data_IF_737486362074
#
_entry.id   IF_737486362074
#
_cell.length_a   1.000
_cell.length_b   1.000
_cell.length_c   1.000
_cell.angle_alpha   90.00
_cell.angle_beta   90.00
_cell.angle_gamma   90.00
#
_symmetry.space_group_name_H-M   'P 1'
#
loop_
_entity.id
_entity.type
_entity.pdbx_description
1 polymer ?
#
# COMPACT_ATOMS: atom_id res chain seq x y z
N UNK A 1 -12.58 32.05 -10.02
CA UNK A 1 -13.07 30.54 -9.04
C UNK A 1 -11.44 30.41 -8.98
N UNK A 2 -12.16 30.77 -7.17
CA UNK A 2 -10.88 29.76 -6.16
C UNK A 2 -11.21 28.67 -6.37
N UNK A 3 -10.50 27.62 -6.61
CA UNK A 3 -10.42 26.33 -6.33
C UNK A 3 -9.48 26.88 -4.72
N UNK A 4 -10.56 25.94 -4.02
CA UNK A 4 -9.83 25.35 -2.64
C UNK A 4 -9.55 24.19 -2.75
N UNK A 5 -7.73 24.07 -2.69
CA UNK A 5 -7.73 22.46 -2.71
C UNK A 5 -8.10 22.23 -0.96
N UNK A 6 -8.50 20.45 -1.73
CA UNK A 6 -9.02 19.97 -0.51
C UNK A 6 -7.87 19.30 0.29
N UNK A 7 -7.75 19.36 1.37
CA UNK A 7 -6.63 18.44 2.40
C UNK A 7 -7.31 16.82 2.67
N UNK A 8 -6.39 16.76 2.86
CA UNK A 8 -6.67 14.90 3.37
C UNK A 8 -7.13 14.81 4.77
N UNK A 9 -8.03 14.38 5.02
CA UNK A 9 -8.56 14.45 6.53
C UNK A 9 -7.78 12.98 7.38
N UNK A 10 -6.96 11.97 7.13
CA UNK A 10 -6.30 10.79 7.57
C UNK A 10 -5.12 10.82 6.78
N UNK A 11 -4.20 9.90 6.70
CA UNK A 11 -2.42 9.53 6.73
C UNK A 11 -3.92 8.41 5.83
N UNK A 12 -3.30 8.37 4.57
CA UNK A 12 -3.32 7.28 3.28
C UNK A 12 -2.45 6.65 3.10
N UNK A 13 -2.42 5.18 2.81
CA UNK A 13 -1.42 4.38 2.57
C UNK A 13 -1.52 2.45 2.58
N UNK A 14 -1.03 1.86 2.60
CA UNK A 14 -1.43 0.27 1.65
C UNK A 14 0.19 0.08 2.52
N UNK A 15 0.16 -2.02 3.19
CA UNK A 15 1.01 -2.15 3.65
C UNK A 15 2.41 -3.07 3.08
N UNK A 16 3.32 -3.14 3.29
CA UNK A 16 4.06 -3.52 2.40
C UNK A 16 5.24 -3.64 3.12
N UNK A 17 6.56 -4.65 2.51
CA UNK A 17 8.01 -5.07 3.02
C UNK A 17 8.55 -4.48 1.94
N UNK A 18 9.74 -3.61 2.71
CA UNK A 18 10.67 -3.32 1.57
C UNK A 18 12.29 -3.32 1.93
N UNK A 19 13.38 -3.31 1.15
CA UNK A 19 14.01 -3.61 1.44
C UNK A 19 14.71 -2.72 3.33
N UNK A 20 15.22 -3.25 4.16
CA UNK A 20 15.80 -3.43 5.21
C UNK A 20 16.53 -1.60 5.26
N UNK A 21 16.34 -1.05 5.83
CA UNK A 21 17.51 0.33 5.87
C UNK A 21 17.26 0.83 7.31
N UNK A 22 18.65 0.32 8.24
CA UNK A 22 18.68 1.00 9.97
C UNK A 22 18.87 1.99 9.63
N UNK A 23 18.27 3.16 9.22
CA UNK A 23 18.55 4.78 9.03
C UNK A 23 16.85 4.99 9.45
N UNK A 24 15.82 4.24 9.11
CA UNK A 24 14.28 4.41 9.16
C UNK A 24 14.07 3.17 9.60
N UNK A 25 14.77 2.37 9.30
CA UNK A 25 13.42 0.81 9.76
C UNK A 25 14.19 0.61 11.27
N UNK A 26 13.04 0.11 12.13
CA UNK A 26 13.27 -0.49 13.41
C UNK A 26 13.27 -2.38 13.57
N UNK A 27 14.62 -2.71 13.86
CA UNK A 27 15.12 -3.75 13.59
C UNK A 27 13.87 -5.22 14.08
N UNK A 28 13.34 -4.26 14.92
CA UNK A 28 11.99 -5.66 15.33
C UNK A 28 10.87 -5.98 14.55
N UNK A 29 11.06 -5.29 13.03
CA UNK A 29 10.20 -5.53 12.07
C UNK A 29 11.25 -5.87 11.00
N UNK A 30 12.70 -6.22 10.89
CA UNK A 30 13.31 -7.07 9.90
C UNK A 30 13.50 -8.28 10.15
N UNK A 31 13.26 -8.77 9.06
CA UNK A 31 13.47 -10.72 8.54
C UNK A 31 14.50 -10.69 7.04
N UNK A 32 14.83 -11.83 7.11
CA UNK A 32 16.13 -11.78 5.85
C UNK A 32 14.81 -13.08 4.96
N UNK A 33 14.60 -12.38 3.65
CA UNK A 33 14.16 -13.04 2.98
C UNK A 33 15.10 -14.44 2.09
N UNK A 34 13.74 -15.38 2.24
CA UNK A 34 14.40 -16.63 1.94
C UNK A 34 14.87 -17.22 0.39
N UNK A 35 14.55 -16.16 -0.70
CA UNK A 35 14.70 -16.39 -1.78
C UNK A 35 16.24 -15.28 -2.33
N UNK A 36 16.43 -14.49 -1.84
CA UNK A 36 17.04 -13.65 -2.22
C UNK A 36 18.14 -13.15 -1.41
N UNK A 37 17.60 -14.03 -0.16
CA UNK A 37 18.75 -13.77 0.94
C UNK A 37 19.29 -12.74 1.77
N UNK A 38 18.31 -11.23 1.33
CA UNK A 38 18.90 -10.12 1.48
C UNK A 38 17.72 -9.61 2.81
N UNK A 39 18.26 -9.02 3.70
CA UNK A 39 17.49 -8.29 4.32
C UNK A 39 15.87 -7.42 4.26
N UNK A 40 15.30 -7.48 4.50
CA UNK A 40 13.85 -6.94 4.73
C UNK A 40 13.02 -6.35 5.77
N UNK A 41 12.42 -5.43 6.17
CA UNK A 41 11.61 -4.31 6.84
C UNK A 41 10.25 -4.73 6.36
N UNK A 42 9.69 -5.77 7.51
CA UNK A 42 7.84 -6.06 7.17
C UNK A 42 7.04 -5.22 7.87
N UNK A 43 5.56 -5.01 7.41
CA UNK A 43 4.67 -4.47 8.21
C UNK A 43 4.47 -2.46 8.24
N UNK A 44 5.36 -2.62 7.27
CA UNK A 44 5.85 -0.91 6.34
C UNK A 44 4.25 -0.43 6.05
N UNK A 45 4.16 0.94 6.35
CA UNK A 45 2.74 2.03 5.96
C UNK A 45 3.26 2.82 4.98
N UNK A 46 3.37 2.16 3.70
CA UNK A 46 3.58 3.04 2.69
C UNK A 46 2.70 4.09 2.19
N UNK A 47 3.06 5.02 3.06
CA UNK A 47 1.96 6.39 2.52
C UNK A 47 1.77 6.77 0.92
N UNK A 48 0.51 6.76 0.38
CA UNK A 48 0.03 7.90 -0.99
C UNK A 48 -0.04 9.25 -0.42
N UNK A 49 -0.54 10.21 0.51
CA UNK A 49 -1.07 11.16 1.10
C UNK A 49 -1.02 10.96 2.72
N UNK A 50 -0.68 12.04 3.13
CA UNK A 50 -0.43 12.43 4.10
C UNK A 50 -1.52 13.37 5.01
N UNK A 51 -1.99 12.91 6.08
CA UNK A 51 -2.95 14.25 6.90
C UNK A 51 -3.06 15.44 6.78
N UNK A 52 -3.28 16.48 6.25
CA UNK A 52 -3.24 17.26 6.02
C UNK A 52 -2.74 17.93 4.84
N UNK A 53 -2.08 16.95 4.32
CA UNK A 53 -1.34 17.24 2.93
C UNK A 53 -2.86 17.74 1.39
N UNK A 54 -2.19 18.79 1.31
CA UNK A 54 -3.22 19.20 -0.29
C UNK A 54 -3.33 17.99 -1.55
N UNK A 55 -4.02 17.69 -1.62
CA UNK A 55 -4.67 16.50 -2.88
C UNK A 55 -4.60 17.68 -4.07
N UNK A 56 -3.87 16.27 -4.53
CA UNK A 56 -3.89 17.17 -5.79
C UNK A 56 -4.77 16.51 -6.75
N UNK A 57 -4.56 16.83 -8.19
CA UNK A 57 -5.86 16.59 -9.10
C UNK A 57 -5.34 15.38 -10.06
N UNK A 58 -5.42 14.32 -9.20
CA UNK A 58 -4.04 13.59 -10.20
C UNK A 58 -4.04 11.55 -9.31
N UNK A 59 -3.86 10.54 -9.95
CA UNK A 59 -3.63 9.54 -9.53
C UNK A 59 -2.73 9.65 -8.31
N UNK A 60 -2.48 9.27 -7.48
CA UNK A 60 -1.14 8.61 -6.61
C UNK A 60 -0.80 7.62 -6.74
N UNK A 61 0.40 6.64 -7.47
CA UNK A 61 0.93 5.63 -7.87
C UNK A 61 2.14 5.40 -6.94
N UNK A 62 1.72 3.89 -7.11
CA UNK A 62 3.03 2.67 -6.35
C UNK A 62 3.67 1.86 -6.76
N UNK A 63 4.36 1.50 -7.18
CA UNK A 63 5.24 0.10 -7.81
C UNK A 63 5.84 -0.48 -7.16
N UNK A 64 5.06 -2.10 -6.97
CA UNK A 64 5.28 -3.04 -6.11
C UNK A 64 5.53 -4.24 -7.01
N UNK A 65 6.22 -5.49 -6.67
CA UNK A 65 6.64 -6.63 -6.98
C UNK A 65 6.12 -7.74 -5.84
N UNK A 66 5.85 -9.09 -6.26
CA UNK A 66 5.20 -10.10 -5.33
C UNK A 66 6.07 -10.36 -4.77
N UNK A 67 5.27 -10.74 -3.31
CA UNK A 67 6.07 -10.94 -2.06
C UNK A 67 6.98 -12.51 -1.98
N UNK A 68 6.09 -13.46 -2.85
CA UNK A 68 7.36 -14.31 -2.98
C UNK A 68 7.42 -14.54 -4.72
N UNK A 69 7.96 -15.71 -5.17
CA UNK A 69 8.39 -16.20 -6.49
C UNK A 69 6.70 -16.81 -7.24
N UNK A 70 6.05 -17.71 -6.03
CA UNK A 70 5.29 -18.59 -6.39
C UNK A 70 3.86 -17.81 -6.09
N UNK A 71 3.66 -16.28 -5.99
CA UNK A 71 2.71 -15.62 -5.36
C UNK A 71 1.68 -15.76 -6.76
N UNK A 72 0.47 -16.22 -7.32
CA UNK A 72 -0.24 -15.74 -8.28
C UNK A 72 -1.69 -14.92 -7.67
N UNK A 73 -1.22 -14.36 -6.51
CA UNK A 73 -2.33 -13.10 -6.09
C UNK A 73 -1.53 -12.02 -5.31
N UNK A 74 -1.66 -10.83 -5.61
CA UNK A 74 -1.86 -9.67 -4.73
C UNK A 74 -2.91 -9.05 -3.61
N UNK A 75 -2.62 -9.26 -2.35
CA UNK A 75 -3.40 -8.80 -1.45
C UNK A 75 -2.90 -7.39 -1.07
N UNK A 76 -3.78 -6.34 -1.39
CA UNK A 76 -3.24 -5.26 -1.10
C UNK A 76 -4.14 -4.45 -0.34
N UNK A 77 -4.23 -4.52 0.80
CA UNK A 77 -5.46 -3.52 1.51
C UNK A 77 -4.96 -2.49 2.12
N UNK A 78 -5.63 -1.47 1.74
CA UNK A 78 -5.91 0.05 1.88
C UNK A 78 -6.64 0.48 3.32
N UNK A 79 -5.11 0.94 3.85
CA UNK A 79 -5.07 1.76 5.65
C UNK A 79 -5.32 2.98 5.40
N UNK A 80 -6.33 3.73 6.77
CA UNK A 80 -6.15 4.66 6.98
C UNK A 80 -5.73 5.37 8.25
N UNK A 81 -5.34 6.14 8.95
CA UNK A 81 -4.80 6.72 10.22
C UNK A 81 -5.22 8.09 10.65
N UNK A 82 -5.58 8.40 11.43
CA UNK A 82 -5.39 9.36 11.74
C UNK A 82 -3.88 10.04 12.36
N UNK A 83 -3.85 9.43 13.32
CA UNK A 83 -2.70 9.57 13.93
C UNK A 83 -1.07 10.33 13.22
N UNK A 84 -0.67 10.90 13.98
CA UNK A 84 0.43 11.36 13.04
C UNK A 84 2.37 10.47 13.16
N UNK A 85 2.91 10.08 12.26
CA UNK A 85 3.90 10.04 12.51
C UNK A 85 3.76 7.83 12.45
N UNK A 86 2.94 7.46 12.39
CA UNK A 86 2.51 5.98 11.98
C UNK A 86 3.63 5.54 11.11
N UNK A 87 4.49 4.55 11.32
CA UNK A 87 5.81 4.01 10.37
C UNK A 87 5.07 2.08 9.88
N UNK A 88 4.55 2.03 10.98
CA UNK A 88 4.17 0.09 10.68
C UNK A 88 2.65 0.59 10.31
N UNK A 89 2.13 -0.79 9.83
CA UNK A 89 0.59 -1.00 10.03
C UNK A 89 0.15 -2.29 11.28
N UNK A 90 1.14 -2.15 11.70
CA UNK A 90 0.80 -3.39 13.11
C UNK A 90 2.41 -2.59 14.14
N UNK A 91 1.75 -2.62 15.64
CA UNK A 91 2.97 -2.20 16.36
C UNK A 91 3.88 -3.61 17.09
N UNK A 92 5.12 -3.16 18.29
CA UNK A 92 5.34 -4.24 18.77
C UNK A 92 5.17 -5.35 19.48
N UNK A 93 3.24 -4.73 19.43
CA UNK A 93 2.58 -5.55 20.81
C UNK A 93 2.26 -7.03 19.02
N UNK A 94 2.14 -6.56 18.75
CA UNK A 94 0.79 -7.26 17.24
C UNK A 94 -0.19 -6.48 16.84
N UNK A 95 -0.08 -5.54 17.64
CA UNK A 95 -2.00 -4.46 17.63
C UNK A 95 -1.81 -3.78 16.46
N UNK A 96 -2.93 -3.37 15.43
CA UNK A 96 -2.98 -2.86 13.92
C UNK A 96 -2.77 -1.19 14.62
N UNK A 97 -2.20 -0.46 14.36
CA UNK A 97 -2.20 1.42 14.19
C UNK A 97 -2.73 2.08 12.97
N UNK A 98 -3.01 1.24 12.03
CA UNK A 98 -4.22 1.60 10.99
C UNK A 98 -5.74 0.87 10.89
N UNK A 99 -6.32 1.37 10.41
CA UNK A 99 -7.81 0.87 9.88
C UNK A 99 -7.70 0.45 8.41
N UNK A 100 -8.14 -0.42 8.40
CA UNK A 100 -8.24 -1.00 7.16
C UNK A 100 -10.00 -0.18 6.32
N UNK A 101 -9.62 0.23 4.90
CA UNK A 101 -10.68 0.91 4.45
C UNK A 101 -10.78 0.25 3.32
N UNK A 102 -10.25 -0.73 2.66
CA UNK A 102 -10.44 -1.01 1.87
C UNK A 102 -9.90 -2.34 1.20
N UNK A 103 -9.79 -3.26 -0.01
CA UNK A 103 -8.76 -4.12 -0.28
C UNK A 103 -8.93 -4.31 -1.54
N UNK A 104 -7.75 -4.39 -2.52
CA UNK A 104 -7.71 -5.28 -3.82
C UNK A 104 -7.26 -6.65 -3.71
N UNK A 105 -7.61 -7.54 -4.82
CA UNK A 105 -7.15 -8.83 -4.91
C UNK A 105 -7.05 -8.60 -6.21
N UNK A 106 -5.63 -8.80 -6.33
CA UNK A 106 -4.90 -9.08 -8.09
C UNK A 106 -4.12 -9.81 -8.10
N UNK A 107 -4.78 -10.64 -9.43
CA UNK A 107 -4.66 -12.29 -10.05
C UNK A 107 -3.15 -11.47 -10.60
N UNK A 108 -1.87 -12.17 -10.62
CA UNK A 108 -0.37 -12.06 -11.07
C UNK A 108 -0.24 -13.15 -11.07
N UNK A 109 -0.63 -13.81 -12.31
CA UNK A 109 -0.14 -15.16 -12.73
C UNK A 109 1.55 -15.21 -13.06
N UNK A 110 1.97 -16.63 -13.16
CA UNK A 110 3.44 -16.64 -13.40
C UNK A 110 4.11 -17.58 -14.50
N UNK A 111 3.20 -17.86 -15.56
CA UNK A 111 3.00 -18.96 -16.17
C UNK A 111 4.44 -19.01 -17.25
N UNK A 112 4.80 -18.19 -17.12
CA UNK A 112 6.45 -18.64 -17.92
C UNK A 112 7.56 -18.21 -16.63
N UNK A 113 6.98 -18.26 -15.33
CA UNK A 113 8.18 -18.09 -14.19
C UNK A 113 9.43 -17.27 -14.70
N UNK A 114 8.89 -15.97 -14.77
CA UNK A 114 9.68 -14.99 -14.80
C UNK A 114 10.53 -14.57 -13.37
N UNK A 115 11.41 -13.38 -13.13
CA UNK A 115 11.83 -13.52 -11.86
C UNK A 115 11.26 -12.64 -11.22
N UNK A 116 10.83 -12.70 -10.00
CA UNK A 116 10.34 -11.90 -9.05
C UNK A 116 10.14 -10.56 -9.03
N UNK A 117 11.28 -9.86 -9.37
CA UNK A 117 11.53 -8.72 -9.82
C UNK A 117 11.39 -7.85 -10.94
N UNK A 118 10.39 -8.63 -12.00
CA UNK A 118 10.54 -7.84 -13.51
C UNK A 118 8.73 -8.24 -13.47
N UNK A 119 7.91 -9.07 -12.15
CA UNK A 119 6.49 -9.10 -12.08
C UNK A 119 5.36 -7.85 -11.54
N UNK A 120 6.04 -6.88 -12.00
CA UNK A 120 5.69 -5.62 -11.24
C UNK A 120 4.49 -5.54 -11.18
N UNK A 121 3.37 -5.01 -10.46
CA UNK A 121 2.10 -4.23 -10.08
C UNK A 121 1.96 -3.16 -10.18
N UNK A 122 0.99 -2.17 -10.35
CA UNK A 122 0.84 -0.77 -9.95
C UNK A 122 -0.09 -0.60 -9.00
N UNK A 123 -0.58 0.51 -8.22
CA UNK A 123 -1.40 0.48 -7.48
C UNK A 123 -1.74 1.94 -7.38
N UNK A 124 -2.70 2.58 -7.78
CA UNK A 124 -3.36 4.01 -7.91
C UNK A 124 -4.26 4.15 -6.88
N UNK A 125 -4.10 5.06 -6.15
CA UNK A 125 -5.06 5.73 -5.14
C UNK A 125 -5.26 7.31 -5.73
N UNK A 126 -6.95 7.23 -6.18
CA UNK A 126 -7.69 8.85 -6.02
C UNK A 126 -8.62 9.25 -5.07
N UNK A 127 -8.11 10.77 -5.16
CA UNK A 127 -8.96 11.26 -3.96
C UNK A 127 -9.42 12.63 -4.52
N UNK A 128 -9.49 12.59 -5.90
CA UNK A 128 -9.96 13.79 -6.38
C UNK A 128 -12.04 13.94 -6.19
N UNK A 129 -12.41 12.65 -6.48
CA UNK A 129 -13.90 12.15 -6.20
C UNK A 129 -14.51 12.64 -4.62
N UNK A 130 -15.94 12.18 -4.56
CA UNK A 130 -16.69 12.64 -3.14
C UNK A 130 -16.18 11.22 -2.35
N UNK A 131 -15.68 10.14 -3.02
CA UNK A 131 -15.43 8.29 -2.49
C UNK A 131 -13.91 8.67 -2.93
N UNK A 132 -12.86 7.68 -1.74
CA UNK A 132 -11.99 7.26 -2.22
C UNK A 132 -11.77 6.18 -3.26
N UNK A 133 -11.07 5.98 -4.33
CA UNK A 133 -11.00 5.18 -5.07
C UNK A 133 -9.56 4.39 -5.19
N UNK A 134 -9.49 3.03 -5.34
CA UNK A 134 -8.13 2.34 -5.63
C UNK A 134 -8.29 1.29 -6.65
N UNK A 135 -7.24 1.46 -7.43
CA UNK A 135 -6.89 0.06 -8.45
C UNK A 135 -5.46 -0.70 -8.20
N UNK A 136 -5.29 -1.60 -8.85
CA UNK A 136 -4.22 -2.21 -9.04
C UNK A 136 -4.45 -2.93 -10.33
N UNK A 137 -3.39 -2.62 -11.31
CA UNK A 137 -2.56 -2.75 -12.53
C UNK A 137 -1.43 -4.10 -12.31
N UNK A 138 -2.09 -5.36 -12.96
CA UNK A 138 -0.41 -6.20 -13.23
C UNK A 138 0.28 -5.94 -14.35
N UNK A 139 1.31 -5.03 -14.67
CA UNK A 139 2.15 -4.85 -15.42
C UNK A 139 2.42 -5.87 -16.78
N UNK A 140 2.47 -7.24 -16.26
CA UNK A 140 2.48 -8.61 -17.38
C UNK A 140 1.22 -8.58 -18.60
N UNK A 141 0.31 -8.61 -17.43
CA UNK A 141 -0.95 -8.94 -18.52
C UNK A 141 -1.51 -7.37 -18.78
N UNK A 142 -1.82 -6.40 -17.83
CA UNK A 142 -2.49 -5.19 -18.13
C UNK A 142 -3.72 -5.88 -17.18
N UNK A 143 -4.22 -6.70 -16.58
CA UNK A 143 -5.30 -6.68 -15.76
C UNK A 143 -5.25 -5.82 -14.62
N UNK A 144 -6.40 -5.32 -14.72
CA UNK A 144 -7.09 -4.42 -13.64
C UNK A 144 -7.79 -4.85 -12.31
N UNK A 145 -7.83 -4.15 -11.49
CA UNK A 145 -9.18 -4.44 -10.13
C UNK A 145 -9.45 -3.11 -9.65
N UNK A 146 -10.83 -2.51 -9.25
CA UNK A 146 -10.47 -1.66 -8.15
C UNK A 146 -11.40 -1.91 -7.28
N UNK A 147 -11.26 -0.60 -6.25
CA UNK A 147 -12.63 -0.67 -5.53
C UNK A 147 -12.62 0.58 -5.22
N UNK A 148 -14.03 0.91 -4.43
CA UNK A 148 -14.23 2.01 -3.78
C UNK A 148 -13.80 1.83 -1.76
N UNK A 149 -13.78 2.55 -1.48
CA UNK A 149 -12.69 2.11 0.27
C UNK A 149 -13.89 2.77 0.81
N UNK A 150 -14.58 2.45 1.95
CA UNK A 150 -15.44 3.05 2.75
C UNK A 150 -14.84 3.50 4.10
N UNK A 151 -14.48 5.22 4.29
CA UNK A 151 -13.66 5.86 5.22
C UNK A 151 -14.54 6.08 6.52
N UNK A 152 -15.89 6.32 6.07
CA UNK A 152 -16.95 6.44 6.97
C UNK A 152 -17.49 5.79 7.57
N UNK A 153 -17.44 4.26 7.38
CA UNK A 153 -18.38 3.75 8.62
C UNK A 153 -17.10 3.71 10.01
N UNK A 154 -18.56 3.69 10.76
CA UNK A 154 -18.06 4.14 12.14
C UNK A 154 -17.34 2.70 12.78
N UNK A 155 -16.10 2.85 13.90
CA UNK A 155 -15.89 2.40 14.77
C UNK A 155 -16.85 1.16 15.56
N UNK A 156 -17.32 0.39 15.81
CA UNK A 156 -17.93 -0.54 16.93
C UNK A 156 -16.78 -0.89 18.02
#
# INVERSE_FOLDING_TARGET
NIIQSRVADATYGTGVNALFNPEIHDEDYAFEDEEDHEAYCSCIFKVFVLKGEAIKDEEYKATFIPGCQEDIKAHIPIYCTADDGVQYVIDKEGKRTVREIGQLILDIPNPHNLPRKERGYDVFMDFSGTEIQARAQYSITGEEVKTVCDFLSKQD
#
